data_IF_142725137145
#
_entry.id   IF_142725137145
#
_cell.length_a   1.000
_cell.length_b   1.000
_cell.length_c   1.000
_cell.angle_alpha   90.00
_cell.angle_beta   90.00
_cell.angle_gamma   90.00
#
_symmetry.space_group_name_H-M   'P 1'
#
loop_
_entity.id
_entity.type
_entity.pdbx_description
1 polymer ?
#
# COMPACT_ATOMS: atom_id res chain seq x y z
N UNK A 1 6.30 7.90 -21.54
CA UNK A 1 6.24 6.57 -20.08
C UNK A 1 5.48 5.26 -20.92
N UNK A 2 6.11 4.06 -20.86
CA UNK A 2 6.05 2.52 -20.99
C UNK A 2 5.53 1.92 -19.63
N UNK A 3 4.35 1.34 -19.59
CA UNK A 3 3.98 0.45 -18.46
C UNK A 3 4.00 -0.81 -18.89
N UNK A 4 4.69 -2.10 -17.86
CA UNK A 4 4.34 -2.90 -17.97
C UNK A 4 3.88 -3.59 -16.92
N UNK A 5 2.29 -4.65 -17.17
CA UNK A 5 1.41 -5.02 -15.94
C UNK A 5 1.64 -6.34 -15.44
N UNK A 6 1.35 -6.90 -14.54
CA UNK A 6 1.10 -8.15 -14.26
C UNK A 6 0.11 -8.40 -12.91
N UNK A 7 -0.55 -9.47 -13.07
CA UNK A 7 -1.36 -10.07 -11.99
C UNK A 7 -0.68 -10.91 -11.34
N UNK A 8 -0.82 -11.19 -10.26
CA UNK A 8 -0.45 -11.98 -9.29
C UNK A 8 -1.45 -13.57 -9.02
N UNK A 9 -3.08 -13.01 -9.29
CA UNK A 9 -3.97 -13.46 -8.57
C UNK A 9 -5.31 -13.76 -10.08
N UNK A 10 -6.08 -12.64 -10.30
CA UNK A 10 -7.03 -12.94 -11.05
C UNK A 10 -6.57 -11.34 -12.00
N UNK A 11 -7.40 -11.64 -13.10
CA UNK A 11 -7.89 -10.48 -13.66
C UNK A 11 -7.98 -9.03 -13.05
N UNK A 12 -7.45 -7.92 -13.45
CA UNK A 12 -7.35 -7.12 -13.27
C UNK A 12 -7.06 -6.29 -14.22
N UNK A 13 -7.12 -4.89 -14.07
CA UNK A 13 -7.35 -3.61 -15.11
C UNK A 13 -6.93 -2.22 -14.76
N UNK A 14 -5.99 -1.92 -15.41
CA UNK A 14 -5.30 -0.43 -15.40
C UNK A 14 -5.95 0.34 -16.32
N UNK A 15 -6.67 1.16 -15.81
CA UNK A 15 -7.36 2.09 -16.54
C UNK A 15 -7.42 3.60 -15.75
N UNK A 16 -7.10 4.60 -16.57
CA UNK A 16 -6.46 6.09 -16.26
C UNK A 16 -8.17 6.80 -17.26
N UNK A 17 -9.00 7.05 -16.79
CA UNK A 17 -10.07 7.62 -17.53
C UNK A 17 -9.71 8.99 -18.24
N UNK A 18 -9.18 9.86 -17.77
CA UNK A 18 -8.53 11.22 -18.08
C UNK A 18 -7.82 10.80 -19.60
N UNK A 19 -6.73 9.50 -19.47
CA UNK A 19 -5.69 9.13 -20.69
C UNK A 19 -6.25 8.85 -21.11
N UNK A 20 -8.06 7.82 -21.51
CA UNK A 20 -8.28 7.35 -22.33
C UNK A 20 -7.52 5.89 -22.60
N UNK A 21 -7.07 5.56 -21.57
CA UNK A 21 -6.00 3.96 -21.12
C UNK A 21 -6.46 3.30 -20.56
N UNK A 22 -6.58 1.88 -21.08
CA UNK A 22 -7.03 1.02 -20.63
C UNK A 22 -6.05 -0.53 -20.96
N UNK A 23 -5.62 -1.13 -20.18
CA UNK A 23 -4.94 -2.48 -20.91
C UNK A 23 -5.23 -3.48 -19.08
N UNK A 24 -5.47 -4.63 -19.60
CA UNK A 24 -5.56 -5.83 -18.63
C UNK A 24 -4.39 -6.12 -18.24
N UNK A 25 -4.52 -6.89 -16.89
CA UNK A 25 -3.36 -6.78 -15.69
C UNK A 25 -3.76 -8.52 -15.93
N UNK A 26 -2.93 -9.55 -16.61
CA UNK A 26 -3.48 -10.85 -16.75
C UNK A 26 -2.24 -12.15 -16.14
N UNK A 27 -3.06 -13.04 -15.61
CA UNK A 27 -1.83 -13.65 -14.49
C UNK A 27 -1.26 -14.59 -15.64
N UNK A 28 -0.01 -14.57 -15.14
CA UNK A 28 0.80 -15.28 -16.16
C UNK A 28 1.45 -14.43 -17.02
N UNK A 29 0.77 -12.94 -17.00
CA UNK A 29 1.62 -12.99 -18.44
C UNK A 29 1.59 -11.47 -18.17
N UNK A 30 2.84 -10.49 -19.02
CA UNK A 30 2.87 -9.65 -19.04
C UNK A 30 2.92 -8.54 -19.68
N UNK A 31 1.45 -7.69 -20.11
CA UNK A 31 0.60 -6.91 -20.78
C UNK A 31 1.81 -5.47 -20.36
N UNK A 32 1.38 -4.35 -21.56
CA UNK A 32 2.12 -3.36 -21.71
C UNK A 32 1.38 -2.72 -22.67
N UNK A 33 1.45 -0.92 -22.31
CA UNK A 33 1.27 0.18 -23.06
C UNK A 33 1.94 1.46 -22.81
N UNK A 34 2.04 2.24 -23.80
CA UNK A 34 2.51 3.36 -23.90
C UNK A 34 1.72 4.72 -23.98
N UNK A 35 1.84 5.56 -23.27
CA UNK A 35 1.49 7.44 -23.33
C UNK A 35 2.67 8.00 -23.05
N UNK A 36 2.66 9.45 -23.41
CA UNK A 36 3.07 10.32 -23.27
C UNK A 36 2.07 11.65 -22.46
N UNK A 37 2.35 11.69 -21.25
CA UNK A 37 1.16 12.90 -20.59
C UNK A 37 1.73 14.35 -21.04
N UNK A 38 0.64 14.34 -21.25
CA UNK A 38 0.76 16.01 -22.01
C UNK A 38 0.18 17.37 -20.76
N UNK A 39 -0.13 17.18 -19.87
CA UNK A 39 -0.92 17.95 -18.75
C UNK A 39 -0.33 17.38 -17.13
N UNK A 40 0.21 19.13 -16.50
CA UNK A 40 0.94 18.07 -15.02
C UNK A 40 -0.73 17.62 -14.33
N UNK A 41 -0.27 16.76 -13.56
CA UNK A 41 -1.99 16.82 -12.38
C UNK A 41 -1.76 15.98 -11.99
N UNK A 42 -2.68 15.26 -11.09
CA UNK A 42 -2.84 14.03 -10.24
C UNK A 42 -4.22 13.32 -11.35
N UNK A 43 -3.93 12.06 -11.56
CA UNK A 43 -5.13 11.33 -12.24
C UNK A 43 -5.55 9.93 -11.52
N UNK A 44 -6.58 9.51 -11.29
CA UNK A 44 -7.26 8.73 -10.47
C UNK A 44 -6.79 7.32 -11.63
N UNK A 45 -6.35 5.90 -11.39
CA UNK A 45 -6.13 4.60 -11.51
C UNK A 45 -7.39 3.96 -11.16
N UNK A 46 -8.21 3.36 -12.09
CA UNK A 46 -9.00 2.64 -11.79
C UNK A 46 -9.29 1.12 -11.81
N UNK A 47 -9.37 0.01 -11.06
CA UNK A 47 -9.59 -1.50 -11.80
C UNK A 47 -10.98 -1.72 -12.54
N UNK A 48 -10.98 -1.60 -13.82
CA UNK A 48 -11.87 -2.00 -14.55
C UNK A 48 -12.70 -2.99 -14.71
N UNK A 49 -12.15 -4.37 -14.54
CA UNK A 49 -11.94 -6.16 -14.41
C UNK A 49 -12.79 -6.07 -13.00
N UNK A 50 -13.71 -7.28 -12.76
CA UNK A 50 -14.10 -7.33 -11.59
C UNK A 50 -13.51 -8.58 -11.21
N UNK A 51 -12.60 -8.03 -10.31
CA UNK A 51 -11.15 -8.65 -9.58
C UNK A 51 -11.73 -9.31 -7.62
N UNK A 52 -13.15 -9.15 -7.44
CA UNK A 52 -13.40 -9.61 -6.48
C UNK A 52 -13.81 -8.91 -5.17
N UNK A 53 -14.04 -8.76 -3.78
CA UNK A 53 -14.94 -8.50 -2.96
C UNK A 53 -14.03 -7.01 -2.74
N UNK A 54 -12.87 -6.55 -3.10
CA UNK A 54 -12.11 -5.18 -2.96
C UNK A 54 -12.20 -4.62 -4.15
N UNK A 55 -13.30 -4.94 -5.12
CA UNK A 55 -12.32 -4.35 -7.02
C UNK A 55 -13.01 -3.03 -6.57
N UNK A 56 -14.26 -2.36 -6.08
CA UNK A 56 -14.65 -1.35 -5.49
C UNK A 56 -13.85 -0.25 -4.78
N UNK A 57 -12.58 -1.07 -4.43
CA UNK A 57 -11.91 0.18 -3.37
C UNK A 57 -10.71 -0.38 -4.10
N UNK A 58 -10.17 -0.75 -5.23
CA UNK A 58 -9.03 -0.63 -6.37
C UNK A 58 -8.64 0.61 -6.88
N UNK A 59 -7.92 1.61 -6.34
CA UNK A 59 -7.41 2.29 -6.50
C UNK A 59 -6.28 3.06 -7.05
N UNK A 60 -5.64 3.67 -7.66
CA UNK A 60 -4.16 4.45 -7.37
C UNK A 60 -4.50 6.06 -7.99
N UNK A 61 -3.26 6.13 -8.18
CA UNK A 61 -2.96 7.88 -8.87
C UNK A 61 -1.71 7.51 -9.62
N UNK A 62 -2.03 8.21 -10.97
CA UNK A 62 -0.79 8.44 -11.60
C UNK A 62 -0.66 9.98 -11.88
N UNK A 63 0.35 10.44 -11.19
CA UNK A 63 0.72 11.80 -11.09
C UNK A 63 1.73 12.60 -12.47
N UNK A 64 1.51 13.41 -12.73
CA UNK A 64 2.39 13.95 -13.81
C UNK A 64 2.96 14.72 -13.74
N UNK A 65 3.99 15.26 -13.46
CA UNK A 65 4.86 15.95 -13.07
C UNK A 65 5.39 16.71 -13.90
N UNK A 66 5.93 18.02 -13.66
CA UNK A 66 7.34 18.76 -14.79
C UNK A 66 8.19 17.90 -14.88
N UNK A 67 8.78 18.09 -15.99
CA UNK A 67 10.29 17.53 -15.62
C UNK A 67 11.67 17.77 -15.22
N UNK A 68 11.48 19.22 -14.04
CA UNK A 68 11.98 19.09 -12.95
C UNK A 68 11.50 19.00 -11.91
N UNK A 69 10.58 19.03 -11.31
CA UNK A 69 9.57 18.11 -10.73
C UNK A 69 9.84 16.48 -10.37
N UNK A 70 9.98 15.66 -11.53
CA UNK A 70 9.99 14.95 -11.62
C UNK A 70 11.41 13.83 -11.49
N UNK A 71 12.35 14.66 -11.84
CA UNK A 71 13.64 14.79 -11.66
C UNK A 71 14.07 14.99 -10.16
N UNK A 72 13.37 16.24 -9.61
CA UNK A 72 13.88 16.10 -8.18
C UNK A 72 13.19 14.96 -7.45
N UNK A 73 11.86 14.57 -7.31
CA UNK A 73 11.26 13.11 -7.02
C UNK A 73 11.92 12.32 -7.06
N UNK A 74 12.81 11.84 -8.09
CA UNK A 74 13.52 10.97 -9.07
C UNK A 74 14.69 10.90 -8.01
N UNK A 75 15.11 12.26 -7.78
CA UNK A 75 16.76 12.10 -7.06
C UNK A 75 16.56 11.78 -5.77
N UNK A 76 15.16 11.58 -5.15
CA UNK A 76 15.37 11.36 -3.45
C UNK A 76 14.55 9.82 -3.52
N UNK A 77 14.23 8.90 -4.64
CA UNK A 77 14.11 7.63 -4.77
C UNK A 77 15.48 6.97 -3.89
N UNK A 78 15.41 6.16 -2.89
CA UNK A 78 16.39 5.02 -2.70
C UNK A 78 16.44 3.55 -3.31
N UNK A 79 17.75 3.83 -4.04
CA UNK A 79 18.27 2.93 -4.87
C UNK A 79 18.40 1.71 -4.43
N UNK A 80 18.50 0.50 -4.96
CA UNK A 80 18.33 -0.56 -4.76
C UNK A 80 19.86 -0.85 -4.09
N UNK A 81 20.73 0.00 -4.09
CA UNK A 81 22.51 -0.36 -3.57
C UNK A 81 22.29 0.71 -2.05
N UNK A 82 21.10 1.29 -1.79
CA UNK A 82 21.21 1.81 -0.58
C UNK A 82 20.19 0.59 0.32
N UNK A 83 19.13 -0.22 -0.45
CA UNK A 83 18.75 -0.68 0.75
C UNK A 83 19.14 -1.99 0.52
N UNK A 84 20.22 -2.50 0.10
CA UNK A 84 21.22 -3.79 0.42
C UNK A 84 22.37 -3.55 1.58
N UNK A 85 22.06 -1.71 2.04
CA UNK A 85 23.01 -1.50 2.63
C UNK A 85 22.75 -1.13 4.41
N UNK A 86 21.41 -1.65 4.56
CA UNK A 86 21.02 -1.72 6.19
C UNK A 86 20.55 -0.03 6.20
N UNK A 87 19.56 -0.01 6.00
CA UNK A 87 19.31 1.53 6.08
C UNK A 87 18.59 1.79 7.69
N UNK A 88 18.29 2.89 7.90
CA UNK A 88 18.30 3.53 9.22
C UNK A 88 16.41 3.39 9.47
N UNK A 89 16.27 3.50 10.61
CA UNK A 89 14.40 3.26 10.67
C UNK A 89 13.56 4.14 10.61
N UNK A 90 13.75 5.20 9.77
CA UNK A 90 13.14 5.83 8.77
C UNK A 90 12.86 4.83 7.65
N UNK A 91 14.30 4.60 7.32
CA UNK A 91 14.45 4.03 5.97
C UNK A 91 13.67 2.85 5.94
N UNK A 92 13.37 1.71 6.97
CA UNK A 92 12.41 0.68 7.14
C UNK A 92 10.97 0.98 7.17
N UNK A 93 10.66 2.27 7.57
CA UNK A 93 9.37 2.93 7.38
C UNK A 93 9.07 3.54 5.73
N UNK A 94 10.34 3.79 5.49
CA UNK A 94 9.61 4.51 4.14
C UNK A 94 9.38 3.18 3.03
N UNK A 95 9.98 1.87 3.73
CA UNK A 95 10.20 0.90 2.74
C UNK A 95 9.27 0.32 2.97
N UNK A 96 8.42 -0.22 4.38
CA UNK A 96 7.28 -0.73 4.76
C UNK A 96 6.11 0.21 3.99
N UNK A 97 6.19 1.49 4.51
CA UNK A 97 5.15 1.94 3.19
C UNK A 97 4.96 1.97 1.64
N UNK A 98 6.08 2.02 0.57
CA UNK A 98 5.86 1.18 0.05
C UNK A 98 5.57 -0.10 -0.47
N UNK A 99 5.84 -1.03 0.07
CA UNK A 99 5.78 -2.09 0.34
C UNK A 99 3.91 -2.25 0.62
N UNK A 100 3.71 -1.76 2.01
CA UNK A 100 2.47 -1.79 1.90
C UNK A 100 1.14 -1.52 0.63
N UNK A 101 1.52 -0.73 -0.31
CA UNK A 101 1.33 0.36 -1.55
C UNK A 101 0.73 -0.67 -2.46
N UNK A 102 2.65 -0.81 -2.95
CA UNK A 102 2.61 -2.10 -3.86
C UNK A 102 2.41 -3.63 -3.95
N UNK A 103 1.79 -4.22 -2.41
CA UNK A 103 1.43 -5.46 -2.49
C UNK A 103 -0.20 -5.03 -2.25
N UNK A 104 -0.79 -3.93 -2.12
CA UNK A 104 -2.33 -3.67 -2.07
C UNK A 104 -2.79 -3.63 -1.16
N UNK A 105 -2.12 -3.65 0.20
CA UNK A 105 -2.42 -3.92 1.62
C UNK A 105 -3.30 -2.75 2.13
N UNK A 106 -3.03 -1.44 1.48
CA UNK A 106 -3.91 -0.29 1.51
C UNK A 106 -5.25 -0.45 0.51
N UNK A 107 -5.41 -0.98 -0.20
CA UNK A 107 -7.18 -1.83 -0.73
C UNK A 107 -7.93 -2.15 0.41
N UNK A 108 -7.61 -3.00 1.47
CA UNK A 108 -8.33 -3.46 2.63
C UNK A 108 -8.04 -2.73 3.83
N UNK A 109 -6.98 -1.83 4.14
CA UNK A 109 -6.44 -1.69 5.68
C UNK A 109 -6.43 0.24 4.97
N UNK A 110 -6.95 0.68 6.00
CA UNK A 110 -6.86 2.43 6.26
C UNK A 110 -5.68 2.86 6.94
N UNK A 111 -5.42 3.74 6.56
CA UNK A 111 -3.95 4.29 7.36
C UNK A 111 -4.73 5.59 8.20
N UNK A 112 -5.80 6.08 8.20
CA UNK A 112 -6.09 7.32 8.39
C UNK A 112 -7.85 7.57 9.30
N UNK A 113 -7.53 5.74 9.76
CA UNK A 113 -9.15 5.97 10.40
C UNK A 113 -10.14 5.74 9.87
N UNK A 114 -10.16 5.66 8.35
CA UNK A 114 -11.42 5.91 7.86
C UNK A 114 -11.90 4.15 7.70
N UNK A 115 -13.11 4.12 7.34
CA UNK A 115 -13.91 2.52 7.27
C UNK A 115 -12.75 2.09 5.89
N UNK A 116 -12.78 0.74 6.36
CA UNK A 116 -12.58 -0.02 5.48
C UNK A 116 -12.34 -1.63 5.69
N UNK A 117 -11.95 -2.42 5.07
CA UNK A 117 -12.00 -4.08 4.86
C UNK A 117 -11.54 -4.97 5.95
N UNK A 118 -10.74 -4.31 6.21
CA UNK A 118 -9.92 -4.67 7.23
C UNK A 118 -9.63 -4.08 8.15
N UNK A 119 -8.95 -4.08 9.89
CA UNK A 119 -8.68 -3.32 10.77
C UNK A 119 -7.87 -2.32 9.92
N UNK A 120 -8.52 -1.25 10.36
CA UNK A 120 -7.56 0.06 10.13
C UNK A 120 -5.83 0.33 11.19
N UNK A 121 -4.71 0.80 10.11
CA UNK A 121 -3.67 0.55 10.91
C UNK A 121 -3.36 2.11 11.85
N UNK A 122 -4.14 2.93 11.64
CA UNK A 122 -4.22 3.77 12.43
C UNK A 122 -3.94 3.57 13.91
N UNK A 123 -2.79 3.46 14.92
CA UNK A 123 -2.89 2.92 16.28
C UNK A 123 -3.30 2.09 16.74
N UNK A 124 -3.05 0.97 15.33
CA UNK A 124 -3.18 0.00 15.66
C UNK A 124 -2.01 -0.99 16.50
N UNK A 125 -1.29 -0.56 16.39
CA UNK A 125 -0.16 -1.41 16.88
C UNK A 125 0.33 -0.70 18.73
N UNK A 126 0.45 -1.62 19.37
CA UNK A 126 -0.01 -1.25 21.18
C UNK A 126 -1.56 -1.43 21.94
N UNK A 127 -2.35 -1.86 20.89
CA UNK A 127 -3.26 -1.66 20.99
C UNK A 127 -3.86 -3.18 21.37
N UNK A 128 -5.11 -3.19 22.10
CA UNK A 128 -5.96 -4.98 21.97
C UNK A 128 -7.10 -5.08 21.48
N UNK A 129 -6.88 -6.20 20.73
CA UNK A 129 -8.12 -6.55 19.51
C UNK A 129 -8.18 -7.86 20.00
N UNK A 130 -9.86 -7.85 19.91
CA UNK A 130 -10.82 -8.98 20.01
C UNK A 130 -10.84 -9.66 18.93
N UNK A 131 -10.68 -10.85 19.22
CA UNK A 131 -11.01 -11.98 17.88
C UNK A 131 -12.21 -12.44 17.72
N UNK A 132 -12.46 -13.35 16.67
CA UNK A 132 -13.75 -13.65 16.81
C UNK A 132 -14.64 -14.77 17.25
N UNK A 133 -13.27 -15.48 18.06
CA UNK A 133 -13.74 -16.37 19.01
C UNK A 133 -13.39 -15.80 20.58
N UNK A 134 -14.11 -14.56 20.82
CA UNK A 134 -14.53 -13.88 22.06
C UNK A 134 -12.55 -13.72 22.82
N UNK A 135 -11.90 -14.04 22.13
CA UNK A 135 -10.46 -13.69 22.88
C UNK A 135 -9.69 -12.59 22.38
N UNK A 136 -8.86 -12.42 23.35
CA UNK A 136 -8.01 -10.79 23.27
C UNK A 136 -6.68 -10.88 23.03
N UNK A 137 -6.12 -10.14 22.25
CA UNK A 137 -4.63 -10.30 21.84
C UNK A 137 -4.22 -8.64 21.78
N UNK A 138 -2.84 -8.71 22.33
CA UNK A 138 -2.08 -7.41 22.51
C UNK A 138 -1.63 -7.48 20.50
N UNK A 139 -1.98 -6.62 19.47
CA UNK A 139 -0.85 -5.77 18.78
C UNK A 139 0.17 -5.87 18.65
N UNK A 140 0.86 -6.39 19.25
CA UNK A 140 2.62 -6.46 19.26
C UNK A 140 3.07 -6.83 17.57
N UNK A 141 4.85 -6.97 17.51
CA UNK A 141 5.17 -7.24 16.08
C UNK A 141 4.95 -8.62 15.52
N UNK A 142 4.79 -10.04 16.62
CA UNK A 142 4.39 -10.95 16.83
C UNK A 142 3.23 -11.07 15.71
N UNK A 143 2.33 -10.88 16.75
CA UNK A 143 0.54 -10.44 16.03
C UNK A 143 0.86 -9.99 14.62
N UNK A 144 1.59 -9.08 14.25
CA UNK A 144 1.45 -8.29 12.82
C UNK A 144 2.21 -9.26 11.86
N UNK A 145 2.98 -10.02 11.94
CA UNK A 145 3.66 -10.86 11.47
C UNK A 145 2.95 -12.21 10.56
N UNK A 146 2.34 -12.72 12.54
CA UNK A 146 1.44 -13.86 11.70
C UNK A 146 0.13 -13.32 11.16
N UNK A 147 -0.22 -12.34 11.43
CA UNK A 147 -1.31 -11.78 10.58
C UNK A 147 -1.24 -11.44 9.23
N UNK A 148 0.29 -11.40 8.81
CA UNK A 148 0.32 -11.27 7.17
C UNK A 148 0.82 -12.31 6.49
N UNK A 149 1.42 -13.38 7.60
CA UNK A 149 2.18 -14.77 6.88
C UNK A 149 0.87 -15.62 7.25
N UNK A 150 -0.04 -15.49 8.08
CA UNK A 150 -1.30 -16.93 8.73
C UNK A 150 -2.22 -16.04 8.80
N UNK A 151 -3.14 -15.41 8.08
CA UNK A 151 -4.42 -14.11 8.28
C UNK A 151 -5.50 -15.42 9.24
N UNK A 152 -5.21 -16.74 8.63
CA UNK A 152 -6.49 -17.09 9.65
C UNK A 152 -6.33 -17.72 10.49
N UNK A 153 -5.08 -17.66 10.87
CA UNK A 153 -4.71 -17.91 12.74
C UNK A 153 -5.37 -17.27 13.79
N UNK A 154 -5.72 -15.53 12.99
CA UNK A 154 -6.33 -15.29 14.40
C UNK A 154 -6.87 -14.01 13.96
N UNK A 155 -8.22 -14.12 13.56
CA UNK A 155 -9.11 -13.16 12.98
C UNK A 155 -9.81 -12.24 13.91
N UNK A 156 -9.44 -10.48 13.45
CA UNK A 156 -10.12 -9.78 13.94
C UNK A 156 -11.37 -9.75 14.36
N UNK A 157 -12.24 -9.27 15.28
CA UNK A 157 -13.54 -9.07 15.35
C UNK A 157 -14.48 -8.49 14.30
N UNK A 158 -15.57 -8.45 13.62
CA UNK A 158 -15.78 -7.51 12.90
C UNK A 158 -15.54 -7.66 11.48
N UNK A 159 -14.08 -8.50 11.43
CA UNK A 159 -13.74 -8.19 9.86
C UNK A 159 -14.23 -9.62 9.40
N UNK A 160 -14.51 -9.74 7.79
CA UNK A 160 -14.35 -11.07 7.35
C UNK A 160 -13.52 -11.65 6.92
N UNK A 161 -12.98 -13.21 6.94
CA UNK A 161 -11.72 -13.65 6.73
C UNK A 161 -11.14 -13.51 5.08
N UNK A 162 -11.14 -12.47 4.72
CA UNK A 162 -10.76 -12.37 3.11
C UNK A 162 -9.29 -11.77 2.91
N UNK A 163 -8.15 -11.56 3.74
CA UNK A 163 -7.61 -11.34 3.84
C UNK A 163 -6.32 -12.54 3.30
N UNK A 164 -5.45 -12.77 2.32
CA UNK A 164 -4.66 -13.27 1.50
C UNK A 164 -3.48 -13.21 2.36
N UNK A 165 -2.67 -14.63 2.58
CA UNK A 165 -1.55 -14.77 3.06
C UNK A 165 -0.45 -14.47 1.68
N UNK A 166 0.59 -13.89 3.20
CA UNK A 166 1.86 -13.28 1.48
C UNK A 166 3.32 -13.83 2.54
N UNK A 167 4.05 -14.28 1.07
CA UNK A 167 4.98 -14.59 1.51
C UNK A 167 6.04 -13.56 1.60
N UNK A 168 6.72 -13.52 2.78
CA UNK A 168 7.93 -12.10 2.54
C UNK A 168 9.48 -12.33 3.11
N UNK A 169 10.24 -11.86 2.77
CA UNK A 169 11.14 -11.81 3.60
C UNK A 169 11.61 -11.37 5.15
N UNK A 170 12.19 -11.78 6.08
CA UNK A 170 12.38 -11.16 7.02
C UNK A 170 12.35 -9.66 7.46
N UNK A 171 13.16 -9.26 6.90
CA UNK A 171 13.42 -7.75 6.28
C UNK A 171 12.18 -6.87 5.84
N UNK A 172 10.94 -7.89 4.82
CA UNK A 172 10.17 -7.15 4.36
C UNK A 172 9.17 -6.98 5.15
N UNK A 173 8.82 -7.79 6.32
CA UNK A 173 8.34 -7.70 7.53
C UNK A 173 8.69 -6.52 7.90
N UNK A 174 9.97 -6.99 8.73
CA UNK A 174 10.05 -5.44 9.75
C UNK A 174 9.84 -4.33 9.15
N UNK A 175 9.84 -3.85 7.92
CA UNK A 175 9.66 -2.73 7.15
C UNK A 175 8.50 -2.79 7.34
N UNK A 176 7.36 -3.77 7.29
CA UNK A 176 5.79 -3.69 7.46
C UNK A 176 5.55 -3.25 8.16
N UNK A 177 6.50 -3.77 10.15
CA UNK A 177 5.65 -3.81 10.94
C UNK A 177 5.91 -2.27 11.25
N UNK A 178 7.46 -2.20 10.92
CA UNK A 178 8.16 -0.26 11.59
C UNK A 178 6.81 0.39 10.73
N UNK A 179 6.06 0.08 9.87
CA UNK A 179 5.46 1.50 9.02
C UNK A 179 4.09 1.46 9.41
N UNK A 180 3.73 0.42 10.00
CA UNK A 180 2.34 -0.03 10.96
C UNK A 180 2.42 1.29 12.25
N UNK A 181 3.74 0.43 13.09
CA UNK A 181 4.11 0.91 14.08
C UNK A 181 4.54 2.25 14.12
N UNK A 182 4.74 2.95 13.00
CA UNK A 182 5.14 4.58 12.94
C UNK A 182 3.55 5.37 12.62
N UNK A 183 2.63 4.52 12.53
CA UNK A 183 1.36 5.03 12.36
C UNK A 183 0.26 5.28 13.52
N UNK A 184 1.00 5.46 14.74
CA UNK A 184 0.91 5.61 15.78
C UNK A 184 0.46 7.15 16.51
N UNK A 185 -0.11 7.66 17.14
CA UNK A 185 -0.34 8.74 17.30
C UNK A 185 0.49 9.90 17.97
N UNK A 186 1.57 9.05 18.75
CA UNK A 186 2.52 9.48 19.65
C UNK A 186 4.05 10.26 18.53
N UNK A 187 3.03 10.36 17.52
CA UNK A 187 4.51 10.78 16.05
C UNK A 187 3.54 11.96 15.27
N UNK A 188 2.54 12.22 15.37
CA UNK A 188 2.19 13.19 14.87
C UNK A 188 2.35 14.61 15.25
N UNK A 189 3.61 14.92 15.52
CA UNK A 189 3.79 16.21 15.49
C UNK A 189 4.97 16.73 14.64
N UNK A 190 4.46 16.03 13.56
CA UNK A 190 5.22 16.70 11.88
C UNK A 190 4.43 18.21 11.42
N UNK A 191 4.85 19.36 11.25
CA UNK A 191 4.90 20.13 10.90
C UNK A 191 3.51 19.78 9.58
N UNK A 192 2.09 20.39 9.59
CA UNK A 192 1.03 20.76 9.12
C UNK A 192 2.06 21.31 7.50
N UNK A 193 2.14 21.32 6.59
CA UNK A 193 2.77 21.71 5.34
C UNK A 193 1.31 22.59 4.75
N UNK A 194 1.30 23.80 5.05
CA UNK A 194 0.24 24.90 5.25
C UNK A 194 0.51 25.39 3.49
N UNK A 195 -0.51 25.33 2.69
CA UNK A 195 -0.69 26.20 1.16
C UNK A 195 -0.13 27.15 1.36
N UNK A 196 0.92 27.38 0.85
CA UNK A 196 0.93 29.20 0.96
C UNK A 196 0.41 29.70 0.04
N UNK A 197 -0.93 30.45 0.33
CA UNK A 197 -1.64 31.28 -0.74
C UNK A 197 -0.68 32.90 -1.35
N UNK A 198 -0.27 32.75 -2.41
CA UNK A 198 -0.27 33.89 -3.31
C UNK A 198 -0.76 33.61 -4.56
#
# INVERSE_FOLDING_TARGET
>A
TKVLLRSKDVLHDFYVPEFRAKMDLVPGQITYFWFTPTIPGTFDILCAEYCGIGHYNMRGQVVVDTASDYEGWLSKQITCSEVLTGGTVEGLVEQGQRLAASRGCLACHSVDGGPSLGPGWLNLSGSEETLIDGSKVLVDSDYLIESIVDPAAKIAAGYPPVMVAYEFSDEQLDSLVAYIDSLSSDDLSQPSIQPTED
#
